data_IF_595938044702
#
_entry.id   IF_595938044702
#
_cell.length_a   1.000
_cell.length_b   1.000
_cell.length_c   1.000
_cell.angle_alpha   90.00
_cell.angle_beta   90.00
_cell.angle_gamma   90.00
#
_symmetry.space_group_name_H-M   'P 1'
#
loop_
_entity.id
_entity.type
_entity.pdbx_description
1 polymer ?
#
# COMPACT_ATOMS: atom_id res chain seq x y z
N UNK A 1 -8.75 -2.49 -20.24
CA UNK A 1 -7.03 -2.18 -19.61
C UNK A 1 -7.13 -0.58 -19.29
N UNK A 2 -8.00 0.42 -19.99
CA UNK A 2 -7.00 1.67 -19.72
C UNK A 2 -7.36 2.35 -18.59
N UNK A 3 -8.55 2.20 -17.58
CA UNK A 3 -8.67 2.41 -16.48
C UNK A 3 -8.05 2.46 -15.65
N UNK A 4 -7.07 1.15 -15.43
CA UNK A 4 -6.70 1.07 -14.24
C UNK A 4 -5.65 2.09 -13.90
N UNK A 5 -4.49 1.98 -14.72
CA UNK A 5 -3.26 2.55 -14.76
C UNK A 5 -3.04 4.34 -14.88
N UNK A 6 -4.41 4.45 -15.20
CA UNK A 6 -4.46 5.95 -15.09
C UNK A 6 -3.64 7.00 -13.80
N UNK A 7 -3.58 8.29 -14.65
CA UNK A 7 -3.08 9.51 -13.16
C UNK A 7 -4.12 9.53 -12.11
N UNK A 8 -5.39 9.28 -12.67
CA UNK A 8 -6.18 9.55 -11.26
C UNK A 8 -5.98 8.63 -10.64
N UNK A 9 -6.01 7.15 -10.85
CA UNK A 9 -5.43 6.09 -10.54
C UNK A 9 -4.69 6.03 -9.18
N UNK A 10 -3.62 6.44 -9.65
CA UNK A 10 -2.39 6.79 -8.97
C UNK A 10 -2.38 7.54 -7.93
N UNK A 11 -3.35 8.69 -7.87
CA UNK A 11 -3.84 9.83 -7.14
C UNK A 11 -5.00 9.24 -6.18
N UNK A 12 -5.49 8.50 -6.54
CA UNK A 12 -6.73 8.06 -5.71
C UNK A 12 -6.09 7.25 -4.81
N UNK A 13 -4.87 6.78 -5.10
CA UNK A 13 -4.26 5.38 -4.31
C UNK A 13 -3.21 6.05 -3.19
N UNK A 14 -2.84 7.92 -3.99
CA UNK A 14 -1.97 8.49 -3.33
C UNK A 14 -2.82 9.21 -1.75
N UNK A 15 -3.89 9.10 -2.61
CA UNK A 15 -5.29 10.10 -0.90
C UNK A 15 -5.52 8.67 -0.13
N UNK A 16 -5.68 7.65 -0.56
CA UNK A 16 -5.79 6.56 0.30
C UNK A 16 -4.71 5.86 1.12
N UNK A 17 -3.48 5.85 0.83
CA UNK A 17 -2.30 6.21 1.46
C UNK A 17 -1.80 7.26 2.54
N UNK A 18 -2.50 7.93 2.12
CA UNK A 18 -2.39 9.17 3.24
C UNK A 18 -3.08 9.06 4.15
N UNK A 19 -4.73 9.21 4.04
CA UNK A 19 -5.52 8.46 4.97
C UNK A 19 -5.27 7.72 6.19
N UNK A 20 -4.72 6.33 5.18
CA UNK A 20 -4.02 5.39 5.94
C UNK A 20 -2.98 5.92 6.75
N UNK A 21 -2.21 6.46 6.73
CA UNK A 21 -0.74 7.07 7.18
C UNK A 21 -1.74 7.64 8.39
N UNK A 22 -2.83 8.82 8.40
CA UNK A 22 -3.05 9.51 9.31
C UNK A 22 -3.58 8.49 10.15
N UNK A 23 -4.64 7.18 10.25
CA UNK A 23 -4.95 6.40 10.71
C UNK A 23 -3.75 5.58 11.44
N UNK A 24 -3.34 5.55 10.85
CA UNK A 24 -1.82 4.87 11.71
C UNK A 24 -1.05 5.50 12.44
N UNK A 25 -1.17 6.93 12.20
CA UNK A 25 -0.64 7.65 13.59
C UNK A 25 -1.19 8.28 14.64
N UNK A 26 -2.66 7.96 14.35
CA UNK A 26 -3.14 8.29 15.90
C UNK A 26 -4.14 6.72 15.92
N UNK A 27 -2.67 5.60 16.06
CA UNK A 27 -3.44 4.52 16.45
C UNK A 27 -4.85 4.28 16.27
N UNK A 28 -5.74 4.05 15.12
CA UNK A 28 -7.24 3.68 15.33
C UNK A 28 -6.81 2.50 15.73
N UNK A 29 -8.46 2.00 16.89
CA UNK A 29 -8.35 0.88 17.09
C UNK A 29 -8.72 -0.51 15.78
N UNK A 30 -8.91 -0.36 14.80
CA UNK A 30 -9.07 -1.24 13.53
C UNK A 30 -7.50 -1.40 13.09
N UNK A 31 -6.63 -0.72 13.08
CA UNK A 31 -5.22 -0.82 12.82
C UNK A 31 -4.40 -1.51 13.60
N UNK A 32 -5.15 -0.78 15.22
CA UNK A 32 -4.52 -1.54 15.96
C UNK A 32 -4.49 -2.91 16.24
N UNK A 33 -5.62 -3.38 15.81
CA UNK A 33 -6.28 -4.93 15.90
C UNK A 33 -5.78 -5.84 14.94
N UNK A 34 -5.78 -4.99 13.81
CA UNK A 34 -5.10 -5.87 12.57
C UNK A 34 -3.99 -6.21 12.94
N UNK A 35 -2.84 -5.30 13.37
CA UNK A 35 -1.54 -5.27 13.66
C UNK A 35 -1.17 -6.40 14.78
N UNK A 36 -2.12 -6.41 15.83
CA UNK A 36 -2.26 -7.45 16.84
C UNK A 36 -2.50 -8.56 16.61
N UNK A 37 -3.26 -8.61 15.32
CA UNK A 37 -3.66 -10.63 14.83
C UNK A 37 -2.20 -10.43 13.97
N UNK A 38 -1.37 -10.08 13.61
CA UNK A 38 -0.10 -10.54 12.75
C UNK A 38 0.85 -10.21 13.85
N UNK A 39 0.83 -10.76 15.06
CA UNK A 39 1.52 -10.14 15.90
C UNK A 39 3.19 -9.44 15.64
N UNK A 40 2.70 -8.02 14.91
CA UNK A 40 3.58 -7.06 14.63
C UNK A 40 3.91 -6.20 15.95
N UNK A 41 5.43 -6.08 16.26
CA UNK A 41 6.53 -5.81 17.30
C UNK A 41 5.78 -4.22 17.51
N UNK A 42 5.77 -4.18 18.61
CA UNK A 42 5.20 -2.61 19.02
C UNK A 42 6.51 -1.62 17.95
N UNK A 43 7.77 -2.20 18.16
CA UNK A 43 8.89 -1.50 17.43
C UNK A 43 8.52 -0.72 16.06
N UNK A 44 7.97 -2.04 15.16
CA UNK A 44 7.59 -1.47 13.95
C UNK A 44 6.27 -0.73 13.15
N UNK A 45 5.72 -1.08 14.67
CA UNK A 45 4.38 0.32 14.30
C UNK A 45 4.40 1.65 14.09
N UNK A 46 5.66 2.50 14.34
CA UNK A 46 5.90 3.64 14.26
C UNK A 46 6.38 3.69 12.58
N UNK A 47 6.64 2.77 12.29
CA UNK A 47 7.48 2.79 11.06
C UNK A 47 6.46 3.03 9.84
N UNK A 48 5.28 2.27 10.34
CA UNK A 48 4.07 2.00 9.32
C UNK A 48 3.69 3.27 8.70
N UNK A 49 2.89 4.60 9.46
CA UNK A 49 2.61 5.45 9.24
C UNK A 49 3.72 6.57 8.35
N UNK A 50 5.22 6.14 8.77
CA UNK A 50 6.20 7.45 7.68
C UNK A 50 6.38 5.98 6.12
N UNK A 51 5.82 4.88 5.93
CA UNK A 51 6.20 3.99 4.63
C UNK A 51 5.03 4.63 4.17
N UNK A 52 3.80 4.48 4.78
CA UNK A 52 2.48 4.94 3.67
C UNK A 52 2.43 6.74 3.60
N UNK A 53 3.10 7.30 4.03
CA UNK A 53 3.25 8.66 3.90
C UNK A 53 3.82 8.67 2.49
N UNK A 54 5.50 8.10 2.85
CA UNK A 54 6.02 7.53 1.56
C UNK A 54 5.72 7.33 0.36
N UNK A 55 4.91 6.62 0.79
CA UNK A 55 3.98 5.97 -0.89
C UNK A 55 3.33 6.75 -1.32
N UNK A 56 2.17 7.59 -0.64
CA UNK A 56 1.44 8.67 -0.99
C UNK A 56 2.27 9.67 -2.00
N UNK A 57 3.34 9.80 -1.14
CA UNK A 57 4.11 11.00 -2.05
C UNK A 57 4.34 9.91 -3.00
N UNK A 58 5.12 9.12 -3.47
CA UNK A 58 5.98 8.27 -4.44
C UNK A 58 4.43 8.16 -5.35
N UNK A 59 3.26 7.90 -4.69
CA UNK A 59 2.28 7.33 -5.98
C UNK A 59 1.79 8.92 -6.76
N UNK A 60 2.18 10.18 -5.72
CA UNK A 60 1.39 11.42 -6.28
C UNK A 60 2.42 11.92 -7.43
N UNK A 61 3.70 11.70 -7.05
CA UNK A 61 4.48 11.94 -8.00
C UNK A 61 4.19 11.53 -9.55
N UNK A 62 3.24 10.83 -10.08
CA UNK A 62 2.59 10.19 -10.97
C UNK A 62 2.96 11.84 -12.73
N UNK A 63 2.14 12.45 -11.94
CA UNK A 63 2.44 14.23 -12.67
C UNK A 63 3.63 14.36 -13.17
N UNK A 64 4.60 14.29 -12.63
CA UNK A 64 5.86 14.56 -12.86
C UNK A 64 7.33 13.64 -13.08
N UNK A 65 7.35 12.66 -12.54
CA UNK A 65 8.12 11.65 -12.41
C UNK A 65 6.89 10.18 -12.09
N UNK A 66 6.45 9.66 -13.84
CA UNK A 66 6.08 8.37 -13.59
C UNK A 66 6.81 7.43 -13.71
N UNK A 67 8.39 7.27 -14.09
CA UNK A 67 9.27 6.27 -13.25
C UNK A 67 9.24 5.85 -11.80
N UNK A 68 8.75 6.95 -11.08
CA UNK A 68 9.55 6.75 -9.48
C UNK A 68 7.88 6.17 -8.93
N UNK A 69 6.67 7.26 -9.73
CA UNK A 69 5.28 6.07 -9.57
C UNK A 69 5.43 4.76 -9.33
N UNK A 70 6.29 4.33 -10.61
CA UNK A 70 6.16 2.91 -10.80
C UNK A 70 7.04 2.20 -9.68
N UNK A 71 8.39 3.05 -9.65
CA UNK A 71 8.99 2.27 -8.64
C UNK A 71 8.47 1.99 -6.97
N UNK A 72 7.30 3.06 -6.77
CA UNK A 72 6.57 3.08 -5.48
C UNK A 72 5.24 2.16 -5.33
N UNK A 73 5.17 1.34 -6.37
CA UNK A 73 4.14 0.54 -7.17
C UNK A 73 4.87 -0.89 -6.69
N UNK A 74 6.18 -1.12 -7.21
CA UNK A 74 7.12 -2.13 -7.23
C UNK A 74 7.61 -2.51 -5.50
N UNK A 75 7.74 -1.16 -4.80
CA UNK A 75 8.21 -1.16 -3.23
C UNK A 75 6.51 -1.88 -2.95
N UNK A 76 5.10 -1.19 -2.78
CA UNK A 76 3.96 -1.46 -2.36
C UNK A 76 3.84 -3.17 -2.57
N UNK A 77 4.16 -3.49 -3.38
CA UNK A 77 4.20 -5.13 -4.11
C UNK A 77 4.94 -5.65 -2.66
N UNK A 78 6.29 -5.81 -3.15
CA UNK A 78 6.98 -6.08 -1.94
C UNK A 78 6.13 -6.11 -0.10
N UNK A 79 5.77 -4.99 0.42
CA UNK A 79 4.94 -4.72 1.27
C UNK A 79 4.10 -5.39 1.46
N UNK A 80 3.79 -5.44 0.67
CA UNK A 80 2.03 -6.10 0.52
C UNK A 80 2.31 -7.98 1.01
N UNK A 81 3.17 -8.01 0.15
CA UNK A 81 3.77 -9.63 -0.49
C UNK A 81 4.58 -10.21 1.19
N UNK A 82 5.10 -9.17 2.09
CA UNK A 82 5.45 -9.13 3.22
C UNK A 82 4.33 -9.50 3.88
N UNK A 83 3.08 -8.44 3.90
CA UNK A 83 1.96 -8.46 4.75
C UNK A 83 1.13 -9.60 4.68
N UNK A 84 1.22 -10.14 3.89
CA UNK A 84 0.70 -11.51 3.51
C UNK A 84 0.94 -12.71 3.96
N UNK A 85 2.94 -12.51 3.74
CA UNK A 85 3.34 -13.61 4.76
C UNK A 85 3.15 -13.83 6.18
N UNK A 86 2.87 -12.37 6.88
CA UNK A 86 3.02 -11.99 7.93
C UNK A 86 1.29 -12.68 8.38
N UNK A 87 0.05 -12.28 7.75
CA UNK A 87 -0.79 -12.81 8.19
C UNK A 87 -0.49 -14.32 7.98
N UNK A 88 -0.40 -14.68 7.19
CA UNK A 88 -0.47 -16.65 6.27
C UNK A 88 0.43 -16.99 8.07
N UNK A 89 2.10 -16.55 8.30
CA UNK A 89 2.57 -16.90 9.27
C UNK A 89 1.78 -17.02 10.32
N UNK A 90 0.84 -15.70 10.90
CA UNK A 90 0.17 -15.87 11.90
C UNK A 90 -1.39 -16.42 12.23
N UNK A 91 -1.00 -17.53 11.02
CA UNK A 91 -2.75 -17.99 10.89
C UNK A 91 -3.44 -17.27 11.35
N UNK A 92 -3.62 -16.06 10.57
CA UNK A 92 -4.70 -15.09 10.29
C UNK A 92 -4.94 -15.52 8.96
N UNK A 93 -6.88 -15.79 8.88
CA UNK A 93 -7.39 -15.93 7.36
C UNK A 93 -8.43 -14.90 7.85
N UNK A 94 -8.24 -14.02 8.49
CA UNK A 94 -9.44 -12.68 8.42
C UNK A 94 -9.59 -12.05 6.69
N UNK A 95 -10.55 -10.78 7.29
CA UNK A 95 -10.51 -9.74 6.21
C UNK A 95 -8.91 -9.10 5.80
N UNK A 96 -8.35 -9.12 6.58
CA UNK A 96 -7.10 -8.42 6.70
C UNK A 96 -6.11 -9.29 5.69
N UNK A 97 -6.49 -10.55 5.39
CA UNK A 97 -5.50 -11.39 4.41
C UNK A 97 -5.82 -10.91 3.07
N UNK A 98 -7.80 -11.25 3.39
CA UNK A 98 -8.48 -10.99 2.27
C UNK A 98 -7.82 -9.04 1.50
N UNK A 99 -7.93 -8.60 2.16
CA UNK A 99 -7.70 -6.93 1.93
C UNK A 99 -5.84 -6.94 1.45
N UNK A 100 -5.09 -7.12 2.05
CA UNK A 100 -3.24 -7.28 1.70
C UNK A 100 -3.12 -8.35 0.15
N UNK A 101 -4.09 -9.30 0.10
CA UNK A 101 -3.66 -10.08 -0.67
C UNK A 101 -4.47 -9.69 -2.20
N UNK A 102 -5.57 -8.38 -2.22
CA UNK A 102 -6.01 -7.70 -2.95
C UNK A 102 -4.98 -6.18 -3.51
N UNK A 103 -4.90 -5.56 -2.55
CA UNK A 103 -3.52 -4.72 -2.77
C UNK A 103 -2.82 -4.96 -2.72
N UNK A 104 -1.92 -6.66 -2.77
CA UNK A 104 -0.19 -6.59 -3.81
C UNK A 104 -1.30 -7.19 -5.08
N UNK A 105 -2.09 -8.11 -5.19
CA UNK A 105 -2.52 -8.04 -6.93
C UNK A 105 -2.83 -6.54 -7.83
N UNK A 106 -3.28 -5.93 -7.11
CA UNK A 106 -3.30 -4.51 -7.68
C UNK A 106 -2.33 -3.45 -7.80
N UNK A 107 -1.21 -3.30 -6.48
CA UNK A 107 0.27 -2.89 -6.54
C UNK A 107 1.18 -3.96 -7.88
N UNK A 108 0.82 -5.11 -7.51
CA UNK A 108 1.63 -5.88 -8.80
C UNK A 108 1.62 -5.53 -9.95
N UNK A 109 -0.13 -5.31 -10.62
CA UNK A 109 -0.31 -5.45 -11.60
C UNK A 109 0.09 -3.87 -11.91
N UNK A 110 -0.08 -2.89 -11.28
CA UNK A 110 0.30 -1.76 -11.25
C UNK A 110 2.06 -1.47 -11.94
N UNK A 111 2.80 -2.65 -10.82
CA UNK A 111 4.08 -2.59 -10.85
C UNK A 111 4.46 -2.78 -12.51
N UNK A 112 3.82 -3.79 -12.92
CA UNK A 112 3.70 -4.76 -14.28
C UNK A 112 3.73 -3.75 -15.35
N UNK A 113 2.11 -3.18 -15.68
CA UNK A 113 1.90 -2.40 -16.13
C UNK A 113 2.64 -0.67 -16.40
N UNK A 114 3.07 -0.16 -15.34
CA UNK A 114 3.67 1.47 -15.46
C UNK A 114 1.95 2.26 -15.22
N UNK A 115 2.53 3.39 -15.18
CA UNK A 115 1.26 4.47 -15.40
C UNK A 115 1.27 4.76 -17.05
N UNK A 116 0.12 4.99 -17.10
CA UNK A 116 -0.22 5.72 -18.79
C UNK A 116 0.61 6.51 -19.22
N UNK A 117 0.92 6.20 -20.35
CA UNK A 117 1.55 7.92 -21.01
C UNK A 117 0.62 8.61 -21.69
N UNK A 118 0.12 9.96 -20.94
CA UNK A 118 -0.54 10.81 -21.42
C UNK A 118 0.31 11.50 -22.93
N UNK A 119 0.06 11.22 -23.73
CA UNK A 119 0.20 11.97 -25.04
C UNK A 119 -0.24 13.11 -25.19
#
# INVERSE_FOLDING_TARGET
MPALNSNRTYAALAAFQAADAVACAIPAPQITAALDAVNCPPEIRPVLPVVKAASAIGLLSVYRFPGLARLTTVMLTIYFTLAVGAHVKAKDFSPGLGAASSFLALFATLAATGPQRES
#
